data_IF_530370148553
#
_entry.id   IF_530370148553
#
_cell.length_a   1.000
_cell.length_b   1.000
_cell.length_c   1.000
_cell.angle_alpha   90.00
_cell.angle_beta   90.00
_cell.angle_gamma   90.00
#
_symmetry.space_group_name_H-M   'P 1'
#
loop_
_entity.id
_entity.type
_entity.pdbx_description
1 polymer ?
#
# COMPACT_ATOMS: atom_id res chain seq x y z
N UNK A 1 -8.83 14.16 -5.27
CA UNK A 1 -8.06 14.12 -5.47
C UNK A 1 -8.48 12.70 -6.50
N UNK A 2 -8.28 12.19 -7.84
CA UNK A 2 -9.61 11.14 -8.73
C UNK A 2 -9.57 9.98 -8.24
N UNK A 3 -10.94 9.38 -8.08
CA UNK A 3 -11.05 8.46 -8.16
C UNK A 3 -10.68 7.02 -8.59
N UNK A 4 -9.68 6.35 -8.06
CA UNK A 4 -9.65 5.15 -8.70
C UNK A 4 -9.28 3.99 -8.35
N UNK A 5 -10.65 3.78 -7.73
CA UNK A 5 -11.53 2.51 -7.52
C UNK A 5 -12.08 2.15 -8.41
N UNK A 6 -12.13 2.76 -9.54
CA UNK A 6 -13.23 1.84 -10.64
C UNK A 6 -12.41 1.33 -11.36
N UNK A 7 -10.82 1.32 -11.31
CA UNK A 7 -9.33 0.34 -12.08
C UNK A 7 -9.50 -0.30 -11.25
N UNK A 8 -9.67 -0.59 -10.21
CA UNK A 8 -9.55 -1.96 -8.98
C UNK A 8 -10.44 -2.57 -9.08
N UNK A 9 -11.51 -1.72 -8.87
CA UNK A 9 -13.35 -2.95 -8.18
C UNK A 9 -13.48 -4.29 -9.43
N UNK A 10 -13.23 -3.86 -10.29
CA UNK A 10 -13.84 -5.12 -11.13
C UNK A 10 -12.80 -6.45 -10.76
N UNK A 11 -11.35 -6.07 -10.48
CA UNK A 11 -11.00 -7.30 -10.23
C UNK A 11 -10.46 -7.42 -8.72
N UNK A 12 -10.97 -6.79 -8.02
CA UNK A 12 -11.12 -7.03 -6.21
C UNK A 12 -12.63 -7.66 -5.93
N UNK A 13 -13.32 -6.97 -6.60
CA UNK A 13 -14.81 -7.04 -5.79
C UNK A 13 -15.40 -8.66 -5.75
N UNK A 14 -14.83 -9.43 -7.00
CA UNK A 14 -15.31 -10.81 -6.94
C UNK A 14 -14.69 -11.55 -5.46
N UNK A 15 -13.31 -11.56 -5.10
CA UNK A 15 -12.67 -11.78 -3.92
C UNK A 15 -12.94 -11.16 -3.04
N UNK A 16 -13.60 -10.06 -2.29
CA UNK A 16 -14.19 -10.09 -1.21
C UNK A 16 -15.61 -10.84 -0.39
N UNK A 17 -15.30 -11.20 0.82
CA UNK A 17 -15.92 -11.95 1.40
C UNK A 17 -17.00 -10.83 2.06
N UNK A 18 -17.94 -11.71 2.47
CA UNK A 18 -19.10 -11.08 3.15
C UNK A 18 -18.83 -10.07 3.97
N UNK A 19 -17.74 -10.35 4.61
CA UNK A 19 -17.21 -9.58 6.12
C UNK A 19 -16.07 -8.80 5.70
N UNK A 20 -15.94 -8.66 4.30
CA UNK A 20 -15.07 -7.52 3.74
C UNK A 20 -15.25 -6.21 3.78
N UNK A 21 -15.15 -4.63 4.14
CA UNK A 21 -16.49 -3.67 4.01
C UNK A 21 -15.61 -2.91 2.35
N UNK A 22 -16.18 -3.36 1.33
CA UNK A 22 -16.19 -2.51 0.48
C UNK A 22 -15.69 -0.89 0.49
N UNK A 23 -16.07 -0.30 1.57
CA UNK A 23 -15.92 1.13 1.31
C UNK A 23 -14.37 1.42 1.71
N UNK A 24 -13.70 0.66 2.77
CA UNK A 24 -12.21 0.50 3.18
C UNK A 24 -11.31 0.27 1.59
N UNK A 25 -11.78 -1.00 0.91
CA UNK A 25 -10.72 -1.04 -0.15
C UNK A 25 -11.04 0.22 -1.03
N UNK A 26 -11.81 0.75 -1.40
CA UNK A 26 -12.09 1.82 -2.40
C UNK A 26 -11.31 2.71 -1.37
N UNK A 27 -11.29 3.64 -0.32
CA UNK A 27 -10.24 4.71 0.72
C UNK A 27 -8.84 4.09 0.24
N UNK A 28 -8.44 2.90 1.01
CA UNK A 28 -7.58 2.04 0.50
C UNK A 28 -6.49 2.64 -0.76
N UNK A 29 -7.40 1.81 -1.73
CA UNK A 29 -7.17 2.32 -3.22
C UNK A 29 -6.69 4.01 -3.32
N UNK A 30 -7.51 4.49 -3.56
CA UNK A 30 -7.55 5.89 -3.23
C UNK A 30 -6.41 7.16 -2.40
N UNK A 31 -5.95 6.13 -1.17
CA UNK A 31 -5.17 6.91 -0.72
C UNK A 31 -3.62 6.31 -0.88
N UNK A 32 -3.20 4.92 -1.08
CA UNK A 32 -1.94 4.70 -1.24
C UNK A 32 -1.42 4.61 -2.89
N UNK A 33 -2.38 4.57 -3.42
CA UNK A 33 -2.35 4.67 -4.94
C UNK A 33 -1.38 6.34 -5.31
N UNK A 34 -2.73 7.03 -4.48
CA UNK A 34 -2.12 8.28 -4.90
C UNK A 34 -0.64 8.59 -4.23
N UNK A 35 -0.75 8.07 -3.17
CA UNK A 35 0.97 8.16 -2.91
C UNK A 35 2.08 7.50 -3.42
N UNK A 36 1.50 6.26 -3.85
CA UNK A 36 2.39 5.79 -4.69
C UNK A 36 2.54 6.49 -6.21
N UNK A 37 2.47 7.05 -6.53
CA UNK A 37 2.34 7.91 -8.10
C UNK A 37 3.32 8.95 -7.49
N UNK A 38 3.43 9.39 -6.22
CA UNK A 38 4.42 10.55 -6.09
C UNK A 38 5.40 9.66 -5.74
N UNK A 39 5.74 8.95 -5.22
CA UNK A 39 6.86 8.18 -5.44
C UNK A 39 7.33 7.10 -6.69
N UNK A 40 6.20 7.02 -7.78
CA UNK A 40 6.79 6.61 -8.79
C UNK A 40 7.14 7.55 -9.55
N UNK A 41 7.35 8.95 -9.43
CA UNK A 41 7.52 10.40 -10.50
C UNK A 41 7.04 9.99 -11.91
N UNK A 42 7.64 10.71 -12.68
CA UNK A 42 8.39 10.78 -14.65
C UNK A 42 9.27 9.53 -14.34
N UNK A 43 10.20 9.20 -13.82
CA UNK A 43 11.58 9.20 -13.84
C UNK A 43 11.72 7.55 -13.57
N UNK A 44 10.51 6.96 -13.10
CA UNK A 44 10.40 5.12 -12.97
C UNK A 44 11.22 5.03 -13.86
N UNK A 45 12.74 4.54 -14.13
CA UNK A 45 13.13 3.88 -14.97
C UNK A 45 13.12 2.58 -15.27
N UNK A 46 12.36 2.01 -14.65
CA UNK A 46 12.14 0.24 -14.99
C UNK A 46 10.05 -0.03 -14.52
N UNK A 47 9.89 -1.23 -14.78
CA UNK A 47 8.40 -1.37 -14.65
C UNK A 47 8.12 -1.76 -13.09
N UNK A 48 7.28 -1.20 -12.70
CA UNK A 48 6.24 -1.14 -11.17
C UNK A 48 5.04 -2.23 -11.20
N UNK A 49 5.29 -2.80 -10.41
CA UNK A 49 4.02 -3.37 -10.13
C UNK A 49 3.76 -3.14 -8.79
N UNK A 50 1.87 -3.54 -8.74
CA UNK A 50 1.59 -3.19 -7.22
C UNK A 50 0.94 -4.57 -6.95
N UNK A 51 0.84 -5.29 -5.77
CA UNK A 51 0.43 -6.00 -5.03
C UNK A 51 -0.76 -5.83 -3.81
N UNK A 52 -1.89 -5.55 -4.33
CA UNK A 52 -3.46 -5.38 -3.67
C UNK A 52 -3.98 -6.50 -2.92
N UNK A 53 -3.68 -6.98 -1.85
CA UNK A 53 -3.74 -8.56 -1.40
C UNK A 53 -4.94 -8.14 -0.02
N UNK A 54 -6.04 -9.29 0.45
CA UNK A 54 -6.61 -9.32 1.70
C UNK A 54 -5.58 -9.96 2.71
N UNK A 55 -5.64 -9.81 3.57
CA UNK A 55 -4.92 -10.97 4.90
C UNK A 55 -5.75 -11.02 6.02
N UNK A 56 -6.22 -12.12 6.30
CA UNK A 56 -6.83 -12.83 7.44
C UNK A 56 -5.88 -13.08 9.04
N UNK A 57 -4.43 -13.03 8.54
CA UNK A 57 -3.59 -13.11 9.64
C UNK A 57 -2.76 -11.86 10.15
N UNK A 58 -3.71 -10.68 10.45
CA UNK A 58 -2.79 -10.00 11.47
C UNK A 58 -2.00 -10.77 12.93
N UNK A 59 -0.76 -10.53 12.77
CA UNK A 59 -0.50 -11.08 13.54
C UNK A 59 -0.03 -10.07 14.85
N UNK A 60 -0.88 -10.88 16.09
CA UNK A 60 -1.26 -10.37 18.02
C UNK A 60 -1.65 -8.83 17.43
N UNK A 61 -2.93 -8.46 17.18
CA UNK A 61 -3.89 -7.52 17.47
C UNK A 61 -4.06 -6.78 18.45
N UNK A 62 -3.88 -7.45 19.87
CA UNK A 62 -3.57 -7.24 21.15
C UNK A 62 -2.87 -6.85 21.86
N UNK A 63 -1.27 -7.41 21.35
CA UNK A 63 -0.25 -7.64 22.30
C UNK A 63 0.63 -5.77 21.99
N UNK A 64 0.93 -5.29 20.74
CA UNK A 64 1.25 -3.83 20.61
C UNK A 64 0.13 -3.19 19.90
N UNK A 65 -0.03 -2.28 20.33
CA UNK A 65 -0.76 -0.31 19.99
C UNK A 65 0.06 0.35 19.43
N UNK A 66 -0.15 0.83 17.80
CA UNK A 66 0.16 1.71 17.88
C UNK A 66 -0.20 2.66 18.34
N UNK A 67 0.63 4.10 18.92
CA UNK A 67 -0.60 4.71 19.76
C UNK A 67 -1.13 5.97 18.83
N UNK A 68 -0.71 6.50 17.84
CA UNK A 68 -1.46 7.37 17.08
C UNK A 68 -2.74 7.45 16.83
N UNK A 69 -3.41 8.32 17.34
CA UNK A 69 -4.82 8.45 16.72
C UNK A 69 -5.88 7.70 17.54
N UNK A 70 -6.11 7.63 18.97
CA UNK A 70 -6.64 6.95 19.89
C UNK A 70 -6.26 5.75 19.98
N UNK A 71 -5.28 5.17 19.14
CA UNK A 71 -5.11 3.86 18.66
C UNK A 71 -4.77 2.97 17.95
N UNK A 72 -3.94 2.27 16.67
CA UNK A 72 -3.99 0.68 15.97
C UNK A 72 -3.67 -0.21 16.75
N UNK A 73 -3.98 -1.47 15.99
CA UNK A 73 -2.98 -2.46 16.11
C UNK A 73 -1.56 -2.12 15.63
N UNK A 74 -0.77 -2.69 16.12
CA UNK A 74 0.37 -2.22 15.62
C UNK A 74 0.68 -3.34 14.63
N UNK A 75 1.33 -3.34 13.46
CA UNK A 75 0.76 -3.99 12.48
C UNK A 75 2.30 -4.81 12.23
N UNK A 76 3.31 -5.07 13.31
CA UNK A 76 4.59 -6.01 13.35
C UNK A 76 4.56 -7.13 14.09
N UNK A 77 5.62 -7.85 13.44
CA UNK A 77 5.45 -9.22 13.90
C UNK A 77 6.08 -9.87 13.01
N UNK A 78 5.39 -9.78 11.81
CA UNK A 78 6.42 -10.59 10.60
C UNK A 78 7.73 -10.70 10.26
N UNK A 79 8.14 -10.33 11.70
CA UNK A 79 9.95 -10.37 11.28
C UNK A 79 10.12 -12.00 11.48
N UNK A 80 9.92 -12.62 10.09
CA UNK A 80 10.36 -13.97 10.38
C UNK A 80 12.25 -14.11 10.06
N UNK A 81 12.52 -15.49 10.06
CA UNK A 81 13.58 -15.65 10.11
C UNK A 81 14.00 -15.98 8.51
N UNK A 82 15.52 -15.80 8.29
CA UNK A 82 16.30 -15.58 6.85
C UNK A 82 15.00 -15.92 5.55
N UNK A 83 14.39 -17.03 5.84
CA UNK A 83 13.59 -17.02 4.42
C UNK A 83 12.24 -16.26 4.33
N UNK A 84 11.57 -15.05 5.31
CA UNK A 84 10.43 -14.48 5.43
C UNK A 84 11.48 -13.22 4.86
N UNK A 85 11.43 -12.57 3.57
CA UNK A 85 12.54 -11.59 3.38
C UNK A 85 11.32 -10.46 2.82
N UNK A 86 10.13 -10.70 3.36
CA UNK A 86 8.97 -9.32 2.99
C UNK A 86 9.10 -8.30 4.23
N UNK A 87 9.04 -8.93 5.36
CA UNK A 87 8.31 -8.15 6.79
C UNK A 87 6.72 -8.14 6.75
N UNK A 88 5.85 -8.42 5.60
CA UNK A 88 4.68 -7.90 5.18
C UNK A 88 3.67 -9.49 5.69
N UNK A 89 2.81 -9.65 5.98
CA UNK A 89 1.53 -10.11 6.35
C UNK A 89 1.37 -11.25 4.92
N UNK A 90 1.23 -12.36 4.77
CA UNK A 90 0.82 -13.30 4.00
C UNK A 90 -0.89 -13.02 3.16
N UNK A 91 -0.40 -12.95 1.89
CA UNK A 91 -1.54 -12.35 1.71
C UNK A 91 -3.19 -13.50 1.53
N UNK A 92 -4.16 -13.42 1.79
CA UNK A 92 -5.01 -14.67 1.06
C UNK A 92 -5.50 -14.87 0.39
N UNK A 93 -5.14 -13.67 -0.70
CA UNK A 93 -5.42 -13.79 -2.00
C UNK A 93 -4.87 -12.36 -2.50
N UNK A 94 -4.50 -11.89 -3.76
CA UNK A 94 -3.90 -10.52 -4.27
C UNK A 94 -4.08 -10.68 -5.84
N UNK A 95 -4.63 -9.56 -6.08
CA UNK A 95 -4.43 -8.87 -7.24
C UNK A 95 -3.27 -8.02 -7.59
N UNK A 96 -2.94 -7.90 -9.03
CA UNK A 96 -1.60 -7.28 -9.33
C UNK A 96 -2.21 -6.19 -10.70
N UNK A 97 -1.35 -4.63 -10.56
CA UNK A 97 -1.03 -3.92 -11.42
C UNK A 97 0.18 -3.29 -11.76
N UNK A 98 0.06 -2.95 -13.06
CA UNK A 98 1.40 -2.08 -13.41
C UNK A 98 1.25 -0.96 -13.92
N UNK A 99 2.10 -0.13 -13.26
CA UNK A 99 2.20 1.47 -13.28
C UNK A 99 2.13 1.69 -14.89
N UNK A 100 1.52 2.77 -15.58
CA UNK A 100 1.65 3.26 -17.04
C UNK A 100 2.54 4.52 -16.94
N UNK A 101 3.32 4.67 -17.08
CA UNK A 101 3.78 5.95 -17.09
C UNK A 101 3.38 6.91 -18.06
N UNK A 102 2.96 6.86 -19.11
CA UNK A 102 2.72 7.72 -20.41
C UNK A 102 1.09 8.07 -19.97
N UNK A 103 0.12 7.24 -19.33
CA UNK A 103 -1.03 7.43 -19.42
C UNK A 103 -1.23 7.96 -17.57
N UNK A 104 -0.23 7.64 -16.97
CA UNK A 104 -0.03 8.18 -15.47
C UNK A 104 -1.12 7.55 -14.79
N UNK A 105 -1.46 6.12 -15.27
CA UNK A 105 -2.40 5.10 -14.74
C UNK A 105 -1.95 3.68 -14.11
N UNK A 106 -2.69 3.24 -13.52
CA UNK A 106 -2.57 1.47 -13.41
C UNK A 106 -3.58 1.27 -14.20
N UNK A 107 -2.94 -0.29 -14.40
CA UNK A 107 -3.28 -1.19 -15.19
C UNK A 107 -3.43 -2.74 -14.90
N UNK A 108 -4.46 -3.49 -14.82
CA UNK A 108 -4.18 -4.89 -14.98
C UNK A 108 -2.89 -5.66 -15.31
N UNK A 109 -2.19 -6.20 -14.42
CA UNK A 109 -1.19 -7.25 -14.67
C UNK A 109 -1.13 -8.54 -14.78
N UNK A 110 -1.47 -9.79 -15.90
CA UNK A 110 -1.55 -10.81 -15.45
C UNK A 110 0.29 -11.98 -15.37
N UNK A 111 1.04 -11.04 -15.12
CA UNK A 111 2.98 -11.82 -15.64
C UNK A 111 2.93 -11.39 -14.05
N UNK A 112 4.01 -12.58 -13.67
CA UNK A 112 4.90 -12.59 -12.62
C UNK A 112 5.58 -11.44 -12.31
N UNK A 113 6.06 -10.92 -11.30
CA UNK A 113 6.98 -10.00 -11.17
C UNK A 113 8.74 -10.96 -11.57
N UNK A 114 8.98 -10.21 -12.67
CA UNK A 114 10.31 -10.19 -13.19
C UNK A 114 11.49 -9.70 -12.31
N UNK A 115 12.91 -10.06 -12.14
CA UNK A 115 14.14 -9.87 -11.67
C UNK A 115 14.07 -8.07 -12.09
N UNK A 116 14.86 -7.75 -11.09
CA UNK A 116 14.83 -5.98 -10.99
C UNK A 116 13.61 -5.38 -10.93
N UNK A 117 12.61 -5.93 -10.95
CA UNK A 117 10.85 -4.97 -10.82
C UNK A 117 10.85 -4.12 -9.39
N UNK A 118 10.35 -3.25 -9.87
CA UNK A 118 9.97 -2.72 -8.35
C UNK A 118 8.24 -3.26 -7.74
N UNK A 119 8.33 -3.52 -6.85
CA UNK A 119 6.86 -4.09 -6.30
C UNK A 119 6.54 -3.33 -5.13
N UNK A 120 5.39 -3.11 -5.29
CA UNK A 120 4.63 -1.99 -4.03
C UNK A 120 3.44 -2.94 -3.46
N UNK A 121 3.74 -3.86 -2.38
CA UNK A 121 2.66 -4.65 -2.01
C UNK A 121 1.73 -4.20 -0.62
N UNK A 122 0.49 -4.44 -0.59
CA UNK A 122 -0.16 -3.57 0.02
C UNK A 122 -1.24 -5.00 0.92
N UNK A 123 -1.19 -4.70 2.30
CA UNK A 123 -2.00 -5.89 2.99
C UNK A 123 -3.35 -5.53 3.86
N UNK A 124 -4.15 -5.41 3.18
CA UNK A 124 -5.40 -5.02 3.72
C UNK A 124 -6.28 -5.78 4.50
N UNK A 125 -6.59 -5.82 5.58
CA UNK A 125 -7.06 -6.79 6.87
C UNK A 125 -8.41 -7.29 6.15
N UNK A 126 -8.87 -8.49 6.50
CA UNK A 126 -9.86 -8.65 6.93
C UNK A 126 -10.86 -9.05 7.41
N UNK A 127 -12.16 -8.96 7.24
CA UNK A 127 -13.24 -9.08 8.36
C UNK A 127 -13.75 -7.44 9.06
N UNK A 128 -13.26 -6.57 8.16
CA UNK A 128 -13.31 -4.99 8.34
C UNK A 128 -14.87 -4.35 8.04
N UNK A 129 -15.83 -5.22 8.25
CA UNK A 129 -17.03 -4.70 8.32
C UNK A 129 -17.75 -4.27 9.58
N UNK A 130 -17.11 -5.17 10.60
CA UNK A 130 -17.68 -4.99 11.80
C UNK A 130 -16.57 -4.28 12.79
N UNK A 131 -15.63 -3.37 11.63
CA UNK A 131 -14.66 -2.70 12.69
C UNK A 131 -14.79 -1.30 12.26
N UNK A 132 -14.37 -0.41 13.23
CA UNK A 132 -14.34 0.97 12.96
C UNK A 132 -12.97 1.56 12.84
N UNK A 133 -11.98 0.82 12.42
CA UNK A 133 -10.54 0.82 12.62
C UNK A 133 -10.04 -0.27 11.91
N UNK A 134 -8.77 0.16 11.10
CA UNK A 134 -7.93 -0.61 10.15
C UNK A 134 -6.74 -0.46 10.14
N UNK A 135 -6.22 -1.25 10.33
CA UNK A 135 -4.39 -0.80 10.33
C UNK A 135 -4.16 -1.54 8.68
N UNK A 136 -3.56 -1.05 7.51
CA UNK A 136 -2.79 -1.31 6.55
C UNK A 136 -1.48 -1.12 6.75
N UNK A 137 -0.79 -2.47 5.87
CA UNK A 137 0.88 -2.42 6.26
C UNK A 137 0.78 -2.14 4.49
N UNK A 138 1.85 -1.66 4.07
CA UNK A 138 2.52 -1.64 2.88
C UNK A 138 4.18 -1.95 2.66
N UNK A 139 4.50 -2.58 1.81
CA UNK A 139 6.19 -2.22 1.74
C UNK A 139 6.57 -1.80 0.06
N UNK A 140 7.36 -1.45 -0.23
CA UNK A 140 8.55 -1.49 -1.78
C UNK A 140 9.51 -2.47 -1.21
N UNK A 141 9.64 -3.21 -2.34
CA UNK A 141 10.55 -4.24 -2.88
C UNK A 141 11.53 -3.79 -4.12
N UNK A 142 12.72 -4.13 -4.26
CA UNK A 142 13.36 -3.52 -3.30
C UNK A 142 13.55 -2.32 -2.44
N UNK A 143 12.53 -1.00 -3.07
CA UNK A 143 12.82 -0.09 -2.74
C UNK A 143 11.72 1.07 -3.21
N UNK A 144 10.96 2.17 -3.42
CA UNK A 144 10.30 2.71 -4.55
C UNK A 144 11.06 3.30 -5.41
N UNK A 145 10.56 3.84 -6.46
CA UNK A 145 11.61 4.36 -7.74
C UNK A 145 12.18 5.15 -7.47
N UNK A 146 11.76 5.98 -6.87
CA UNK A 146 12.30 7.45 -5.99
C UNK A 146 13.51 7.49 -5.39
N UNK A 147 13.48 6.02 -4.51
CA UNK A 147 14.70 5.29 -3.88
C UNK A 147 14.93 3.97 -4.58
N UNK A 148 15.81 3.42 -5.79
CA UNK A 148 16.07 2.03 -5.92
C UNK A 148 16.90 1.43 -4.26
N UNK A 149 16.61 0.27 -4.10
CA UNK A 149 17.40 -0.55 -3.28
C UNK A 149 17.01 0.46 -1.47
N UNK A 150 16.66 1.50 -1.33
CA UNK A 150 16.53 1.95 0.25
C UNK A 150 14.92 1.02 0.08
N UNK A 151 14.79 0.21 0.88
CA UNK A 151 13.65 -0.81 2.03
C UNK A 151 12.40 0.47 2.26
N UNK A 152 11.25 0.35 1.70
CA UNK A 152 10.56 1.63 2.27
C UNK A 152 9.04 0.53 3.16
N UNK A 153 9.03 0.50 4.20
CA UNK A 153 7.82 -0.03 4.95
C UNK A 153 6.46 1.38 5.75
N UNK A 154 5.51 1.10 5.21
CA UNK A 154 4.57 1.97 5.76
C UNK A 154 2.95 1.65 6.02
N UNK A 155 2.92 2.13 7.18
CA UNK A 155 1.55 1.71 7.82
C UNK A 155 0.84 2.78 7.75
N UNK A 156 -0.51 2.62 7.57
CA UNK A 156 -1.60 3.44 7.38
C UNK A 156 -2.94 3.55 8.13
N UNK A 157 -3.21 3.70 9.42
CA UNK A 157 -4.70 3.79 9.74
C UNK A 157 -5.53 4.23 9.31
N UNK A 158 -6.68 3.60 9.31
CA UNK A 158 -8.01 4.49 8.86
C UNK A 158 -9.29 3.98 10.06
N UNK A 159 -9.62 5.13 10.14
CA UNK A 159 -11.37 5.02 10.98
C UNK A 159 -12.38 4.99 10.01
N UNK A 160 -13.45 4.81 10.66
CA UNK A 160 -14.66 4.85 10.23
C UNK A 160 -15.32 5.66 11.04
N UNK A 161 -15.68 6.84 10.25
CA UNK A 161 -16.77 8.13 11.24
C UNK A 161 -16.80 9.02 10.32
N UNK A 162 -18.29 9.42 9.75
CA UNK A 162 -19.07 7.93 9.43
C UNK A 162 -18.88 7.09 7.84
N UNK A 163 -17.94 7.55 7.43
CA UNK A 163 -17.07 6.66 6.18
C UNK A 163 -15.36 6.66 6.67
N UNK A 164 -14.73 5.73 5.99
CA UNK A 164 -13.52 5.27 6.01
C UNK A 164 -12.60 6.23 5.54
N UNK A 165 -12.22 6.88 6.37
CA UNK A 165 -10.69 8.13 6.58
C UNK A 165 -8.88 7.79 6.47
N UNK A 166 -8.26 7.61 6.42
CA UNK A 166 -6.88 7.81 6.44
C UNK A 166 -6.85 8.69 7.19
N UNK A 167 -6.28 8.18 8.77
CA UNK A 167 -6.12 9.47 10.08
C UNK A 167 -4.73 9.02 10.36
N UNK A 168 -4.49 8.54 10.25
CA UNK A 168 -2.73 7.48 10.78
C UNK A 168 -1.40 7.32 9.93
N UNK A 169 -0.63 8.13 9.72
CA UNK A 169 0.49 7.13 8.60
C UNK A 169 1.94 6.92 9.41
N UNK A 170 2.56 6.03 8.84
CA UNK A 170 3.93 5.73 9.35
C UNK A 170 4.62 5.27 8.56
N UNK A 171 6.15 5.75 8.59
CA UNK A 171 6.88 5.27 7.30
C UNK A 171 8.19 4.71 8.18
N UNK A 172 8.84 3.72 7.61
CA UNK A 172 10.00 3.29 8.37
C UNK A 172 11.06 3.23 7.07
N UNK A 173 12.33 3.36 6.92
CA UNK A 173 12.98 4.00 7.76
C UNK A 173 12.68 5.57 8.05
N UNK A 174 11.92 6.05 7.24
CA UNK A 174 12.11 7.28 7.13
C UNK A 174 10.28 7.91 7.09
N UNK A 175 10.05 8.61 7.70
CA UNK A 175 8.74 9.27 8.49
C UNK A 175 8.02 10.16 7.18
N UNK A 176 9.24 10.56 6.90
CA UNK A 176 9.17 11.94 5.33
C UNK A 176 9.44 11.19 4.29
N UNK A 177 8.62 9.77 3.80
CA UNK A 177 9.12 9.24 2.34
C UNK A 177 8.71 10.08 1.14
N UNK A 178 7.14 10.82 1.53
CA UNK A 178 6.66 11.84 0.29
C UNK A 178 7.44 13.05 0.49
N UNK A 179 7.66 13.34 1.68
CA UNK A 179 8.52 15.14 1.24
C UNK A 179 9.89 14.53 0.55
N UNK A 180 10.34 13.59 -0.03
CA UNK A 180 11.81 13.79 -0.46
C UNK A 180 11.04 13.63 -2.24
N UNK A 181 9.73 12.52 -1.79
CA UNK A 181 9.31 12.63 -3.07
C UNK A 181 9.26 13.89 -4.13
N UNK A 182 8.45 14.66 -3.17
CA UNK A 182 7.58 15.99 -3.65
C UNK A 182 9.41 17.16 -3.98
N UNK A 183 10.41 16.86 -3.10
CA UNK A 183 11.83 17.55 -3.38
C UNK A 183 12.60 16.89 -5.07
N UNK A 184 12.81 15.29 -5.07
CA UNK A 184 13.37 15.34 -6.36
C UNK A 184 12.68 15.52 -7.34
N UNK A 185 11.14 15.61 -7.45
CA UNK A 185 10.45 16.08 -8.58
C UNK A 185 11.13 17.78 -8.57
N UNK A 186 11.47 18.36 -7.61
CA UNK A 186 11.58 19.97 -8.13
C UNK A 186 13.25 19.86 -8.60
N UNK A 187 13.84 19.26 -8.15
CA UNK A 187 16.15 19.16 -8.33
C UNK A 187 15.61 18.23 -10.11
N UNK A 188 14.74 17.63 -10.61
CA UNK A 188 14.16 16.91 -11.85
C UNK A 188 13.97 17.79 -12.94
N UNK A 189 13.70 18.97 -12.57
CA UNK A 189 13.77 20.19 -13.76
C UNK A 189 12.82 20.09 -14.95
N UNK A 190 11.72 19.54 -14.37
CA UNK A 190 10.39 19.94 -15.60
C UNK A 190 10.07 21.09 -14.79
N UNK A 191 10.14 22.10 -15.92
CA UNK A 191 9.28 23.33 -16.35
C UNK A 191 7.96 23.09 -17.07
N UNK A 192 7.11 23.29 -16.23
CA UNK A 192 5.96 23.74 -16.72
C UNK A 192 5.85 24.30 -18.30
#
# INVERSE_FOLDING_TARGET
MSDRWPAFEPAVRPWLEPEDDPALWSVVVNTLYHDAELLCGSAASGRVLTQLGRCSHWLRPHQTRWTADGGFTWPTGYAGSQHSRSGLPEFDWFAQWEWRPESNTWSVSEGEPGPRQCVFRIAIPARTHRHRQAAVHTCWLPGPPARPRAPLTQFYGFRKQPQWQCTAYFAHPNQRAYDLAASQNRSLGVRA
#
